data_IF_032488922234
#
_entry.id   IF_032488922234
#
_cell.length_a   1.000
_cell.length_b   1.000
_cell.length_c   1.000
_cell.angle_alpha   90.00
_cell.angle_beta   90.00
_cell.angle_gamma   90.00
#
_symmetry.space_group_name_H-M   'P 1'
#
loop_
_entity.id
_entity.type
_entity.pdbx_description
1 polymer ?
#
# COMPACT_ATOMS: atom_id res chain seq x y z
N UNK A 1 26.51 5.76 -75.89
CA UNK A 1 25.26 5.20 -75.39
C UNK A 1 26.13 4.37 -73.95
N UNK A 2 26.34 4.97 -72.85
CA UNK A 2 25.46 5.71 -71.82
C UNK A 2 24.44 4.75 -71.54
N UNK A 3 23.77 4.36 -70.16
CA UNK A 3 24.27 4.56 -68.70
C UNK A 3 23.89 3.72 -68.26
N UNK A 4 24.57 3.65 -67.29
CA UNK A 4 24.25 2.93 -66.08
C UNK A 4 22.75 3.36 -65.25
N UNK A 5 21.85 2.95 -64.41
CA UNK A 5 20.88 3.38 -63.49
C UNK A 5 21.56 2.78 -61.77
N UNK A 6 22.51 2.52 -61.21
CA UNK A 6 22.67 2.42 -59.70
C UNK A 6 21.09 2.24 -58.87
N UNK A 7 21.03 1.49 -58.09
CA UNK A 7 20.85 2.20 -56.34
C UNK A 7 21.39 0.68 -55.13
N UNK A 8 22.64 1.06 -55.25
CA UNK A 8 23.01 0.38 -53.98
C UNK A 8 22.87 1.47 -52.94
N UNK A 9 22.00 1.37 -52.16
CA UNK A 9 21.71 2.14 -50.79
C UNK A 9 22.79 1.86 -50.02
N UNK A 10 23.96 3.07 -49.82
CA UNK A 10 24.67 3.27 -48.32
C UNK A 10 24.01 3.36 -47.14
N UNK A 11 23.81 3.01 -46.56
CA UNK A 11 23.42 3.22 -44.84
C UNK A 11 24.48 3.07 -44.07
N UNK A 12 24.79 4.90 -44.56
CA UNK A 12 25.72 4.93 -43.44
C UNK A 12 25.28 5.09 -41.74
N UNK A 13 25.75 4.20 -41.51
CA UNK A 13 25.29 3.75 -40.02
C UNK A 13 26.75 4.75 -39.25
N UNK A 14 25.70 5.68 -38.45
CA UNK A 14 26.57 6.39 -37.92
C UNK A 14 26.42 5.70 -36.11
N UNK A 15 27.44 5.00 -36.04
CA UNK A 15 28.18 4.89 -34.69
C UNK A 15 27.52 5.72 -33.72
N UNK A 16 27.09 6.27 -32.86
CA UNK A 16 26.65 6.56 -31.50
C UNK A 16 27.51 5.79 -30.70
N UNK A 17 28.41 6.13 -30.59
CA UNK A 17 29.68 5.99 -29.09
C UNK A 17 28.95 6.85 -28.44
N UNK A 18 27.98 5.72 -27.84
CA UNK A 18 27.75 6.48 -26.25
C UNK A 18 29.17 5.59 -25.51
N UNK A 19 29.79 7.36 -25.36
CA UNK A 19 30.37 7.49 -23.67
C UNK A 19 29.75 6.93 -23.02
N UNK A 20 29.84 5.79 -22.34
CA UNK A 20 30.07 5.48 -21.22
C UNK A 20 30.21 6.26 -20.66
N UNK A 21 30.60 7.32 -19.63
CA UNK A 21 31.27 8.22 -18.61
C UNK A 21 30.72 7.02 -17.47
N UNK A 22 31.97 6.40 -16.90
CA UNK A 22 31.78 4.92 -16.08
C UNK A 22 32.02 6.23 -15.12
N UNK A 23 30.16 6.29 -14.83
CA UNK A 23 29.92 6.91 -13.48
C UNK A 23 30.61 5.93 -12.23
N UNK A 24 31.07 6.73 -11.67
CA UNK A 24 31.69 5.80 -10.47
C UNK A 24 31.03 5.46 -9.09
N UNK A 25 31.03 4.47 -8.74
CA UNK A 25 30.13 3.68 -7.85
C UNK A 25 30.51 3.83 -6.50
N UNK A 26 29.97 4.21 -5.65
CA UNK A 26 30.59 4.51 -3.96
C UNK A 26 29.27 3.78 -3.20
N UNK A 27 29.79 3.35 -2.13
CA UNK A 27 28.59 3.36 -1.31
C UNK A 27 28.24 4.28 0.12
N UNK A 28 26.78 3.98 -0.62
CA UNK A 28 26.18 4.29 1.19
C UNK A 28 25.70 3.62 1.84
N UNK A 29 25.83 3.95 3.45
CA UNK A 29 24.43 3.31 4.39
C UNK A 29 23.97 4.16 5.08
N UNK A 30 22.70 3.54 5.25
CA UNK A 30 22.37 4.36 6.50
C UNK A 30 21.81 3.47 8.06
N UNK A 31 21.85 4.20 8.52
CA UNK A 31 22.23 3.40 10.43
C UNK A 31 20.63 4.28 11.06
N UNK A 32 19.39 3.67 11.28
CA UNK A 32 18.54 4.44 11.87
C UNK A 32 18.05 3.88 12.59
N UNK A 33 18.10 4.78 14.41
CA UNK A 33 17.95 4.39 15.33
C UNK A 33 17.07 4.82 15.82
N UNK A 34 16.24 4.20 17.46
CA UNK A 34 15.53 4.84 18.38
C UNK A 34 16.55 6.02 18.92
N UNK A 35 15.42 6.62 20.06
CA UNK A 35 16.24 7.49 20.99
C UNK A 35 17.17 6.67 21.89
N UNK A 36 16.97 5.52 21.94
CA UNK A 36 17.94 4.36 23.30
C UNK A 36 19.41 4.13 21.77
N UNK A 37 19.37 4.21 21.31
CA UNK A 37 19.92 3.95 20.03
C UNK A 37 20.41 2.78 19.52
N UNK A 38 19.20 1.71 19.35
CA UNK A 38 19.06 0.68 18.98
C UNK A 38 18.19 0.88 18.10
N UNK A 39 18.87 0.12 16.83
CA UNK A 39 18.05 -0.21 15.35
C UNK A 39 17.03 -0.37 15.26
N UNK A 40 16.20 0.60 14.02
CA UNK A 40 14.98 0.87 14.20
C UNK A 40 14.56 0.69 12.71
N UNK A 41 13.63 -0.50 12.55
CA UNK A 41 13.17 -0.56 11.14
C UNK A 41 12.22 1.06 10.54
N UNK A 42 12.33 1.31 9.31
CA UNK A 42 11.83 1.79 8.56
C UNK A 42 11.72 1.97 7.29
N UNK A 43 10.59 3.13 6.85
CA UNK A 43 10.42 2.92 5.49
C UNK A 43 11.68 4.41 4.75
N UNK A 44 12.47 4.14 3.67
CA UNK A 44 13.14 5.00 3.03
C UNK A 44 13.03 5.37 1.69
N UNK A 45 12.60 6.24 1.51
CA UNK A 45 12.39 7.45 0.14
C UNK A 45 13.97 7.47 -0.51
N UNK A 46 14.33 7.21 -1.16
CA UNK A 46 15.67 7.75 -1.32
C UNK A 46 15.71 8.02 -3.22
N UNK A 47 15.65 9.32 -3.96
CA UNK A 47 15.52 9.55 -4.95
C UNK A 47 17.37 9.96 -5.46
N UNK A 48 17.47 10.16 -6.52
CA UNK A 48 18.47 10.76 -7.50
C UNK A 48 18.18 12.17 -8.08
N UNK A 49 19.14 13.20 -8.58
CA UNK A 49 18.68 14.56 -8.96
C UNK A 49 17.51 14.02 -9.93
N UNK A 50 17.42 13.63 -11.04
CA UNK A 50 16.81 13.42 -11.43
C UNK A 50 15.05 12.68 -10.71
N UNK A 51 15.53 12.70 -9.80
CA UNK A 51 13.55 12.53 -9.09
C UNK A 51 13.91 10.48 -9.25
N UNK A 52 14.69 10.18 -9.45
CA UNK A 52 14.17 8.51 -9.86
C UNK A 52 14.37 7.63 -8.64
N UNK A 53 13.42 6.57 -8.39
CA UNK A 53 13.93 6.41 -6.87
C UNK A 53 14.75 4.95 -6.59
N UNK A 54 15.71 4.96 -5.50
CA UNK A 54 16.79 4.58 -5.53
C UNK A 54 16.36 3.05 -4.87
N UNK A 55 17.17 2.25 -5.40
CA UNK A 55 16.86 0.37 -4.96
C UNK A 55 17.47 -0.09 -3.84
N UNK A 56 17.32 -0.54 -2.22
CA UNK A 56 18.44 -1.37 -1.76
C UNK A 56 18.23 -2.78 -2.19
N UNK A 57 19.41 -3.82 -2.58
CA UNK A 57 19.05 -4.80 -2.89
C UNK A 57 19.03 -6.00 -1.87
N UNK A 58 18.31 -6.83 -2.34
CA UNK A 58 17.86 -7.65 -1.29
C UNK A 58 16.24 -7.14 0.01
N UNK A 59 16.29 -6.06 -0.14
CA UNK A 59 15.06 -5.09 0.83
C UNK A 59 14.03 -5.31 0.18
N UNK A 60 12.47 -5.19 0.76
CA UNK A 60 11.84 -4.96 0.01
C UNK A 60 11.21 -3.81 -0.53
N UNK A 61 10.68 -3.27 -2.13
CA UNK A 61 10.95 -2.27 -2.72
C UNK A 61 9.33 -1.94 -2.72
N UNK A 62 8.59 -0.85 -2.72
CA UNK A 62 7.55 -0.78 -3.71
C UNK A 62 7.93 0.74 -4.23
N UNK A 63 7.42 0.69 -5.53
CA UNK A 63 7.29 1.99 -6.39
C UNK A 63 8.38 3.64 -6.66
N UNK A 64 8.38 3.69 -5.00
CA UNK A 64 9.51 4.94 -4.66
C UNK A 64 10.21 4.70 -3.64
N UNK A 65 10.04 3.76 -2.70
CA UNK A 65 10.26 3.25 -1.26
C UNK A 65 10.89 2.06 -0.78
N UNK A 66 12.10 1.59 -0.81
CA UNK A 66 12.36 0.04 0.06
C UNK A 66 12.85 0.11 1.76
N UNK A 67 12.35 -0.86 2.73
CA UNK A 67 12.05 -1.03 3.68
C UNK A 67 13.49 -1.29 4.08
N UNK A 68 13.73 -1.40 5.57
CA UNK A 68 15.07 -1.57 6.38
C UNK A 68 14.78 -2.15 7.63
N UNK A 69 15.59 -2.94 8.24
CA UNK A 69 15.51 -3.53 9.55
C UNK A 69 15.77 -2.45 10.59
N UNK A 70 16.54 -1.06 9.88
CA UNK A 70 16.69 -0.19 10.54
C UNK A 70 18.62 0.51 10.34
N UNK A 71 19.16 -0.68 9.19
CA UNK A 71 20.15 -0.52 7.94
C UNK A 71 19.95 -1.01 6.82
N UNK A 72 20.78 -0.05 6.12
CA UNK A 72 20.59 -0.41 4.69
C UNK A 72 21.68 0.03 4.17
N UNK A 73 22.04 -0.68 2.86
CA UNK A 73 23.97 -0.63 2.20
C UNK A 73 23.25 -0.23 0.49
N UNK A 74 23.49 0.70 -0.03
CA UNK A 74 23.61 0.91 -1.63
C UNK A 74 24.75 1.48 -2.13
N UNK A 75 25.33 0.96 -3.46
CA UNK A 75 25.98 1.26 -4.36
C UNK A 75 25.87 2.26 -5.01
N UNK A 76 26.01 3.27 -5.31
CA UNK A 76 25.24 4.82 -6.31
C UNK A 76 26.21 5.22 -6.88
N UNK A 77 25.87 5.48 -8.01
CA UNK A 77 26.84 6.73 -8.08
C UNK A 77 26.99 7.67 -7.82
N UNK A 78 28.40 8.44 -8.11
CA UNK A 78 28.68 9.65 -7.43
C UNK A 78 28.26 10.64 -8.21
N UNK A 79 26.55 11.09 -6.89
CA UNK A 79 25.83 12.55 -7.23
C UNK A 79 25.39 12.94 -6.04
N UNK A 80 24.55 13.27 -6.16
CA UNK A 80 23.30 14.16 -4.79
C UNK A 80 21.88 13.80 -4.65
N UNK A 81 21.82 12.48 -3.38
CA UNK A 81 20.76 12.37 -3.17
C UNK A 81 19.90 12.29 -2.02
N UNK A 82 18.69 12.86 -2.53
CA UNK A 82 17.59 13.33 -1.73
C UNK A 82 17.16 12.29 -0.72
N UNK A 83 16.69 12.34 0.85
CA UNK A 83 16.12 10.90 1.13
C UNK A 83 14.67 11.22 2.02
N UNK A 84 13.86 10.65 2.50
CA UNK A 84 13.07 10.82 3.24
C UNK A 84 12.99 9.51 4.24
N UNK A 85 13.03 9.35 5.10
CA UNK A 85 12.88 8.06 6.44
C UNK A 85 11.70 8.81 7.63
N UNK A 86 10.44 7.70 7.36
CA UNK A 86 8.95 6.97 8.19
C UNK A 86 9.36 6.16 8.38
N UNK A 87 8.56 6.05 9.95
CA UNK A 87 7.54 4.90 10.41
C UNK A 87 6.60 4.95 10.95
N UNK A 88 5.61 5.10 10.36
CA UNK A 88 4.10 5.05 10.38
C UNK A 88 3.93 6.60 11.15
N UNK A 89 2.46 7.06 11.36
CA UNK A 89 2.41 8.42 11.94
C UNK A 89 2.09 8.83 13.41
N UNK A 90 2.85 7.58 14.15
CA UNK A 90 3.42 7.81 15.39
C UNK A 90 4.84 8.45 15.51
N UNK A 91 5.60 8.16 14.68
CA UNK A 91 7.33 8.84 14.60
C UNK A 91 7.41 10.11 13.68
N UNK A 92 8.15 11.34 13.70
CA UNK A 92 8.80 12.39 13.14
C UNK A 92 8.95 11.36 11.81
N UNK A 93 9.02 12.54 10.70
CA UNK A 93 9.59 12.23 9.44
C UNK A 93 10.63 13.18 9.32
N UNK A 94 11.76 12.43 9.08
CA UNK A 94 13.07 13.14 8.55
C UNK A 94 12.86 12.90 7.08
N UNK A 95 14.08 14.24 6.71
CA UNK A 95 14.22 14.63 5.31
C UNK A 95 15.90 15.57 5.14
N UNK A 96 16.88 15.02 3.95
CA UNK A 96 18.08 15.18 4.00
C UNK A 96 18.36 15.21 2.64
N UNK A 97 19.53 15.65 2.43
CA UNK A 97 20.52 15.00 1.39
C UNK A 97 21.87 14.45 1.59
N UNK A 98 22.62 13.41 0.66
CA UNK A 98 23.93 12.84 1.07
C UNK A 98 24.14 13.07 -0.25
N UNK A 99 25.41 13.62 0.01
CA UNK A 99 26.50 13.57 -1.52
C UNK A 99 27.14 12.20 -1.33
N UNK A 100 27.11 11.34 -2.18
CA UNK A 100 28.36 10.42 -2.35
C UNK A 100 29.39 10.28 -3.25
N UNK A 101 30.37 10.21 -3.00
CA UNK A 101 31.37 10.71 -3.75
C UNK A 101 32.81 9.37 -3.24
N UNK A 102 33.92 9.28 -4.14
CA UNK A 102 35.22 8.49 -4.65
C UNK A 102 35.40 7.88 -3.37
N UNK A 103 35.59 9.31 -2.81
CA UNK A 103 36.83 9.27 -1.60
C UNK A 103 36.68 7.94 -0.28
N UNK A 104 35.39 8.00 0.09
CA UNK A 104 35.09 6.95 1.45
C UNK A 104 33.65 6.81 1.21
N UNK A 105 33.35 5.63 1.81
CA UNK A 105 32.01 5.03 1.96
C UNK A 105 31.32 6.17 2.85
N UNK A 106 30.03 6.44 2.44
CA UNK A 106 29.12 7.45 2.97
C UNK A 106 28.33 6.71 3.93
N UNK A 107 28.33 7.12 5.21
CA UNK A 107 27.07 6.90 6.48
C UNK A 107 26.90 7.98 6.84
N UNK A 108 24.83 7.61 6.46
CA UNK A 108 24.16 8.39 7.32
C UNK A 108 23.31 8.02 8.76
N UNK A 109 23.40 8.65 9.53
CA UNK A 109 22.76 8.20 11.16
C UNK A 109 22.31 8.86 11.95
N UNK A 110 20.98 8.06 11.86
CA UNK A 110 20.15 9.62 12.23
C UNK A 110 19.10 8.47 13.40
N UNK A 111 18.29 9.36 14.06
CA UNK A 111 17.50 8.69 14.94
C UNK A 111 16.60 9.71 14.73
N UNK A 112 15.58 8.57 14.85
CA UNK A 112 13.53 8.60 14.68
C UNK A 112 13.02 8.93 16.07
N UNK A 113 12.58 10.05 16.30
CA UNK A 113 11.72 10.15 17.43
C UNK A 113 10.80 9.36 17.29
N UNK A 114 9.58 9.10 18.39
CA UNK A 114 8.40 8.89 18.72
C UNK A 114 8.01 9.78 18.82
N UNK A 115 6.76 10.55 18.55
CA UNK A 115 5.71 11.59 18.82
C UNK A 115 4.74 11.21 19.64
N UNK A 116 3.98 9.74 19.52
CA UNK A 116 2.79 9.53 20.17
C UNK A 116 3.15 7.79 20.68
N UNK A 117 2.65 7.61 21.80
CA UNK A 117 2.58 5.96 21.78
C UNK A 117 0.96 5.54 22.14
N UNK A 118 0.32 5.30 20.63
CA UNK A 118 -0.82 4.95 20.66
C UNK A 118 -1.12 3.41 21.55
N UNK A 119 -0.42 2.28 21.19
CA UNK A 119 0.00 1.06 21.58
C UNK A 119 0.06 1.08 22.92
N UNK A 120 0.49 1.87 23.96
CA UNK A 120 0.36 2.18 25.33
C UNK A 120 -0.48 3.18 26.11
N UNK A 121 -1.60 3.52 25.19
CA UNK A 121 -3.04 3.85 25.38
C UNK A 121 -4.13 3.07 24.95
N UNK A 122 -3.65 1.84 24.70
CA UNK A 122 -4.87 0.80 24.77
C UNK A 122 -5.28 0.91 23.33
N UNK A 123 -4.76 1.95 21.84
CA UNK A 123 -5.20 1.75 20.16
C UNK A 123 -3.78 1.05 19.75
N UNK A 124 -4.55 0.11 18.99
CA UNK A 124 -3.68 -0.63 18.07
C UNK A 124 -4.31 -0.80 16.68
N UNK A 125 -3.22 -0.62 15.72
CA UNK A 125 -3.16 -0.31 14.67
C UNK A 125 -3.19 -1.29 13.16
N UNK A 126 -4.52 -1.03 12.25
CA UNK A 126 -4.05 -2.28 10.78
C UNK A 126 -3.99 -1.53 9.93
N UNK A 127 -3.72 -2.10 8.69
CA UNK A 127 -4.36 -2.12 7.81
C UNK A 127 -5.13 -3.05 7.02
N UNK A 128 -6.25 -3.33 6.33
CA UNK A 128 -6.77 -4.44 6.26
C UNK A 128 -6.66 -4.23 4.88
N UNK A 129 -6.21 -3.74 3.85
CA UNK A 129 -6.26 -4.02 2.49
C UNK A 129 -4.99 -4.16 1.71
N UNK A 130 -4.18 -5.25 1.80
CA UNK A 130 -2.92 -5.51 1.76
C UNK A 130 -2.83 -6.63 0.85
N UNK A 131 -1.33 -6.34 -0.78
CA UNK A 131 -1.93 -7.31 -1.33
C UNK A 131 0.09 -7.51 -1.50
N UNK A 132 0.59 -7.39 -0.37
CA UNK A 132 2.46 -7.44 -0.63
C UNK A 132 2.59 -8.89 -0.39
N UNK A 133 3.77 -9.50 -0.26
CA UNK A 133 4.31 -11.02 -0.74
C UNK A 133 4.31 -11.49 1.23
N UNK A 134 3.69 -12.41 1.63
CA UNK A 134 3.85 -12.82 2.99
C UNK A 134 5.20 -13.00 3.86
N UNK A 135 6.45 -12.70 3.04
CA UNK A 135 7.95 -13.08 3.51
C UNK A 135 8.18 -11.61 3.61
N UNK A 136 7.15 -11.00 3.52
CA UNK A 136 7.36 -9.26 3.92
C UNK A 136 7.10 -8.89 4.59
N UNK A 137 6.01 -8.97 4.98
CA UNK A 137 5.10 -8.40 5.91
C UNK A 137 5.94 -8.12 7.25
N UNK A 138 6.42 -9.09 8.09
CA UNK A 138 6.93 -8.44 9.58
C UNK A 138 7.86 -7.85 9.51
N UNK A 139 8.74 -7.53 8.25
CA UNK A 139 9.51 -6.33 8.48
C UNK A 139 8.62 -5.22 7.80
N UNK A 140 7.97 -5.09 7.23
CA UNK A 140 6.79 -4.25 6.20
C UNK A 140 6.26 -3.32 7.40
N UNK A 141 5.63 -4.58 8.55
CA UNK A 141 4.46 -4.16 9.52
C UNK A 141 5.67 -3.16 10.59
N UNK A 142 6.53 -3.92 11.01
CA UNK A 142 7.80 -3.66 12.00
C UNK A 142 8.38 -1.95 11.41
N UNK A 143 8.48 -1.80 9.90
CA UNK A 143 8.91 -0.37 9.41
C UNK A 143 7.86 0.67 9.81
N UNK A 144 6.60 0.28 9.58
CA UNK A 144 5.47 1.02 9.79
C UNK A 144 4.57 1.13 11.30
N UNK A 145 5.50 0.46 12.09
CA UNK A 145 4.93 0.12 13.39
C UNK A 145 3.55 -0.26 13.67
N UNK A 146 3.32 -1.38 12.85
CA UNK A 146 1.72 -1.81 12.34
C UNK A 146 1.39 -2.89 13.80
N UNK A 147 0.07 -3.16 14.30
CA UNK A 147 0.14 -4.20 15.09
C UNK A 147 -0.69 -5.23 14.51
N UNK A 148 -1.24 -5.15 13.60
CA UNK A 148 -2.28 -6.25 12.31
C UNK A 148 -2.19 -5.55 10.97
N UNK A 149 -2.00 -7.10 10.06
CA UNK A 149 -1.97 -6.83 8.72
C UNK A 149 -3.02 -8.21 8.39
N UNK A 150 -4.11 -8.17 8.16
CA UNK A 150 -4.96 -8.90 7.07
C UNK A 150 -4.14 -9.14 5.95
N UNK A 151 -3.43 -9.99 5.17
CA UNK A 151 -3.31 -9.98 3.69
C UNK A 151 -4.14 -10.26 3.27
N UNK A 152 -4.61 -9.58 2.18
CA UNK A 152 -5.52 -10.62 0.72
C UNK A 152 -4.56 -11.65 0.06
N UNK A 153 -4.69 -12.53 0.06
CA UNK A 153 -4.06 -13.94 -0.83
C UNK A 153 -4.53 -14.36 -2.02
N UNK A 154 -6.33 -14.05 -1.99
CA UNK A 154 -7.16 -14.48 -3.16
C UNK A 154 -8.08 -13.40 -3.54
N UNK A 155 -7.52 -13.12 -4.73
CA UNK A 155 -8.72 -11.84 -5.56
C UNK A 155 -9.24 -12.43 -6.96
N UNK A 156 -10.57 -12.06 -7.31
CA UNK A 156 -10.76 -12.18 -8.56
C UNK A 156 -10.08 -14.01 -9.27
N UNK A 157 -9.09 -13.48 -9.94
CA UNK A 157 -8.85 -14.80 -10.74
C UNK A 157 -7.52 -15.42 -10.17
N UNK A 158 -6.94 -14.98 -9.14
CA UNK A 158 -5.77 -14.65 -8.40
C UNK A 158 -5.64 -15.72 -6.86
N UNK A 159 -4.95 -17.02 -6.49
CA UNK A 159 -5.21 -17.77 -5.92
C UNK A 159 -3.57 -17.53 -4.72
N UNK A 160 -3.22 -17.11 -3.99
CA UNK A 160 -1.61 -17.25 -3.29
C UNK A 160 -1.66 -17.46 -2.06
N UNK A 161 -3.03 -18.06 -1.89
CA UNK A 161 -3.17 -18.86 -0.01
C UNK A 161 -2.41 -19.52 -0.17
N UNK A 162 -1.74 -19.72 1.18
CA UNK A 162 -0.67 -20.84 1.58
C UNK A 162 -1.03 -20.30 3.66
N UNK A 163 -0.69 -21.22 3.94
CA UNK A 163 -1.07 -21.42 5.43
C UNK A 163 0.14 -20.46 6.25
N UNK A 164 0.22 -19.28 6.60
CA UNK A 164 0.74 -18.42 7.84
C UNK A 164 0.12 -17.03 8.23
N UNK A 165 0.64 -16.63 8.85
CA UNK A 165 0.12 -16.16 10.05
C UNK A 165 -0.84 -14.80 9.53
N UNK A 166 -0.16 -14.42 8.45
CA UNK A 166 -0.95 -13.08 7.92
C UNK A 166 -1.77 -13.17 6.93
N UNK A 167 -1.65 -15.05 6.53
CA UNK A 167 -2.87 -15.14 5.33
C UNK A 167 -4.17 -15.45 6.19
N UNK A 168 -5.15 -14.34 5.51
CA UNK A 168 -6.75 -13.84 6.63
C UNK A 168 -7.27 -13.74 6.19
N UNK A 169 -7.08 -12.75 4.74
CA UNK A 169 -7.85 -12.25 4.01
C UNK A 169 -7.71 -12.73 2.34
N UNK A 170 -9.24 -12.12 1.49
CA UNK A 170 -9.50 -12.13 0.61
C UNK A 170 -10.49 -11.08 -0.17
N UNK A 171 -10.45 -11.08 -1.37
CA UNK A 171 -11.45 -9.60 -2.23
C UNK A 171 -12.12 -10.49 -3.34
N UNK A 172 -13.24 -9.94 -2.80
CA UNK A 172 -14.03 -10.30 -4.51
C UNK A 172 -14.49 -8.47 -5.08
N UNK A 173 -13.54 -8.28 -6.26
CA UNK A 173 -13.71 -6.91 -6.70
C UNK A 173 -14.23 -7.36 -7.83
N UNK A 174 -15.42 -6.77 -8.41
CA UNK A 174 -16.24 -6.81 -9.38
C UNK A 174 -17.26 -5.71 -10.20
N UNK A 175 -17.84 -5.60 -10.84
CA UNK A 175 -18.50 -4.21 -11.65
C UNK A 175 -19.36 -3.66 -10.26
N UNK A 176 -20.13 -4.76 -9.37
CA UNK A 176 -20.96 -4.04 -7.91
C UNK A 176 -19.77 -3.52 -6.82
N UNK A 177 -18.58 -3.38 -7.33
CA UNK A 177 -17.67 -2.71 -6.65
C UNK A 177 -16.58 -4.13 -5.65
N UNK A 178 -15.97 -3.49 -4.89
CA UNK A 178 -14.81 -4.51 -4.01
C UNK A 178 -15.70 -5.23 -2.62
N UNK A 179 -15.81 -6.13 -2.20
CA UNK A 179 -16.10 -6.90 -0.51
C UNK A 179 -14.10 -7.62 -0.27
N UNK A 180 -13.76 -7.15 0.63
CA UNK A 180 -12.83 -7.54 1.34
C UNK A 180 -13.45 -8.49 2.52
N UNK A 181 -13.14 -9.96 2.90
CA UNK A 181 -13.32 -11.20 3.45
C UNK A 181 -11.96 -11.08 4.85
N UNK A 182 -12.07 -11.01 6.12
CA UNK A 182 -10.95 -11.47 6.64
C UNK A 182 -11.45 -12.21 7.77
N UNK A 183 -10.33 -12.93 8.95
CA UNK A 183 -10.19 -13.93 9.61
C UNK A 183 -10.83 -15.34 8.86
N UNK A 184 -10.59 -15.41 7.68
CA UNK A 184 -11.12 -16.76 6.79
C UNK A 184 -9.75 -17.75 7.26
N UNK A 185 -10.29 -18.63 7.10
CA UNK A 185 -8.62 -19.95 7.56
C UNK A 185 -8.57 -20.95 6.17
N UNK A 186 -9.94 -20.40 5.44
CA UNK A 186 -9.80 -21.29 3.78
C UNK A 186 -9.92 -20.17 2.74
N UNK A 187 -9.28 -20.68 1.52
CA UNK A 187 -9.85 -19.43 0.96
C UNK A 187 -11.28 -20.00 0.20
N UNK A 188 -11.95 -18.98 -0.59
CA UNK A 188 -13.35 -19.05 -0.94
C UNK A 188 -12.51 -19.14 -2.49
N UNK A 189 -13.02 -19.86 -3.01
CA UNK A 189 -12.82 -20.00 -4.89
C UNK A 189 -13.94 -18.90 -5.77
N UNK A 190 -13.63 -17.80 -5.90
CA UNK A 190 -14.57 -16.88 -6.69
C UNK A 190 -14.01 -17.23 -7.99
N UNK A 191 -13.20 -17.77 -8.56
CA UNK A 191 -12.52 -18.07 -9.64
C UNK A 191 -13.58 -18.45 -10.93
N UNK A 192 -14.43 -18.71 -10.71
CA UNK A 192 -15.50 -18.97 -12.27
C UNK A 192 -16.21 -17.73 -11.98
N UNK A 193 -16.18 -16.59 -10.83
CA UNK A 193 -17.16 -15.71 -11.42
C UNK A 193 -16.73 -14.97 -12.95
N UNK A 194 -18.20 -14.17 -13.03
CA UNK A 194 -17.96 -13.05 -13.83
C UNK A 194 -18.27 -11.65 -13.42
N UNK A 195 -18.01 -10.37 -14.45
CA UNK A 195 -18.47 -9.62 -14.19
C UNK A 195 -19.55 -8.95 -12.85
N UNK A 196 -20.22 -9.78 -13.35
CA UNK A 196 -21.75 -9.47 -12.87
C UNK A 196 -22.64 -10.59 -11.94
N UNK A 197 -21.94 -11.85 -12.27
CA UNK A 197 -22.54 -13.19 -11.69
C UNK A 197 -21.38 -14.14 -11.32
N UNK A 198 -21.91 -14.82 -10.08
CA UNK A 198 -23.17 -14.68 -9.21
C UNK A 198 -22.80 -13.36 -8.51
N UNK A 199 -23.84 -13.01 -7.91
CA UNK A 199 -23.66 -11.45 -6.56
C UNK A 199 -22.98 -11.93 -5.72
N UNK A 200 -21.96 -11.13 -5.67
CA UNK A 200 -20.98 -11.72 -3.89
C UNK A 200 -21.55 -11.89 -3.05
N UNK A 201 -22.74 -11.79 -2.64
CA UNK A 201 -23.52 -12.19 -1.60
C UNK A 201 -23.43 -13.79 -1.54
N UNK A 202 -23.29 -14.61 -2.65
CA UNK A 202 -23.15 -16.31 -2.24
C UNK A 202 -22.00 -16.06 -1.96
N UNK A 203 -20.80 -15.52 -2.21
CA UNK A 203 -19.33 -15.97 -1.36
C UNK A 203 -19.58 -15.49 0.44
N UNK A 204 -20.22 -14.08 0.22
CA UNK A 204 -20.80 -13.82 1.92
C UNK A 204 -21.04 -14.84 2.59
N UNK A 205 -22.25 -15.53 2.44
CA UNK A 205 -23.28 -16.42 2.69
C UNK A 205 -22.12 -17.94 2.66
N UNK A 206 -21.05 -17.96 1.98
CA UNK A 206 -20.38 -19.29 2.13
C UNK A 206 -19.27 -18.73 3.11
N UNK A 207 -18.62 -17.67 3.14
CA UNK A 207 -17.79 -17.28 4.24
C UNK A 207 -17.96 -17.45 5.49
N UNK A 208 -19.30 -16.90 5.76
CA UNK A 208 -20.28 -17.26 6.76
C UNK A 208 -20.67 -18.65 7.56
N UNK A 209 -20.79 -19.34 6.17
CA UNK A 209 -20.89 -20.95 6.94
C UNK A 209 -19.19 -21.47 7.19
N UNK A 210 -18.87 -20.79 6.44
CA UNK A 210 -16.79 -21.79 6.56
C UNK A 210 -16.65 -21.39 7.55
N UNK A 211 -16.38 -20.12 8.45
CA UNK A 211 -16.14 -19.17 9.19
C UNK A 211 -16.37 -18.65 10.32
N UNK A 212 -16.84 -19.37 11.49
CA UNK A 212 -17.44 -18.19 12.62
C UNK A 212 -16.71 -16.96 12.79
N UNK A 213 -17.70 -16.14 12.64
CA UNK A 213 -17.47 -14.45 13.15
C UNK A 213 -16.10 -14.24 11.52
N UNK A 214 -16.54 -14.62 10.43
CA UNK A 214 -15.75 -14.19 9.16
C UNK A 214 -16.31 -12.50 9.18
N UNK A 215 -15.52 -11.41 8.93
CA UNK A 215 -15.59 -10.26 8.87
C UNK A 215 -15.69 -9.31 7.56
N UNK A 216 -16.96 -9.01 6.74
CA UNK A 216 -16.94 -8.57 5.78
C UNK A 216 -16.71 -7.08 5.47
N UNK A 217 -15.85 -6.09 5.24
CA UNK A 217 -15.40 -5.19 4.73
C UNK A 217 -15.95 -4.47 3.69
N UNK A 218 -16.90 -3.30 3.05
CA UNK A 218 -17.31 -2.89 1.85
C UNK A 218 -15.99 -2.07 2.07
N UNK A 219 -15.31 -2.30 0.79
CA UNK A 219 -14.09 -1.92 0.65
C UNK A 219 -13.66 0.10 0.34
N UNK A 220 -14.96 0.29 -0.11
CA UNK A 220 -15.85 1.49 -0.66
C UNK A 220 -16.95 1.96 -0.75
N UNK A 221 -17.17 3.58 -0.10
CA UNK A 221 -18.47 3.90 0.04
C UNK A 221 -19.04 4.23 -1.32
N UNK A 222 -18.44 4.18 -2.13
CA UNK A 222 -19.08 4.63 -3.50
C UNK A 222 -19.42 3.81 -4.54
N UNK A 223 -18.91 2.56 -3.93
CA UNK A 223 -19.36 1.24 -4.67
C UNK A 223 -21.09 1.07 -5.24
N UNK A 224 -21.51 0.57 -6.10
CA UNK A 224 -22.98 0.79 -6.60
C UNK A 224 -23.69 -0.50 -5.88
N UNK A 225 -23.35 -1.45 -5.46
CA UNK A 225 -23.61 -2.08 -4.47
C UNK A 225 -23.64 -2.14 -3.44
N UNK A 226 -23.17 -1.21 -3.03
CA UNK A 226 -23.39 -0.58 -1.43
C UNK A 226 -24.55 -0.98 -0.97
N UNK A 227 -25.08 0.11 -1.25
CA UNK A 227 -26.76 -0.05 -0.62
C UNK A 227 -27.53 -1.27 -0.49
N UNK A 228 -27.32 -2.35 -1.43
CA UNK A 228 -27.67 -3.68 -1.13
C UNK A 228 -27.01 -4.41 -0.49
N UNK A 229 -25.65 -4.07 -0.08
CA UNK A 229 -24.74 -5.25 1.11
C UNK A 229 -25.45 -4.63 2.58
N UNK A 230 -25.33 -3.19 2.27
CA UNK A 230 -25.91 -2.50 3.67
C UNK A 230 -27.11 -3.27 3.95
N UNK A 231 -28.22 -2.93 3.46
CA UNK A 231 -29.44 -3.79 3.47
C UNK A 231 -29.55 -5.15 3.68
N UNK A 232 -28.88 -5.90 3.35
CA UNK A 232 -28.49 -7.15 3.51
C UNK A 232 -28.17 -7.62 5.35
N UNK A 233 -27.96 -6.61 6.01
CA UNK A 233 -27.18 -6.40 7.18
C UNK A 233 -26.37 -7.63 7.80
N UNK A 234 -25.37 -7.81 6.69
CA UNK A 234 -23.72 -8.65 6.22
C UNK A 234 -22.82 -8.18 6.35
N UNK A 235 -22.25 -6.62 6.25
CA UNK A 235 -21.33 -6.35 6.10
C UNK A 235 -21.00 -5.38 7.87
N UNK A 236 -19.79 -5.26 8.39
CA UNK A 236 -19.06 -5.24 9.25
C UNK A 236 -18.34 -4.20 9.39
N UNK A 237 -17.82 -3.58 8.14
CA UNK A 237 -17.24 -2.05 8.26
C UNK A 237 -17.46 -1.78 7.12
N UNK A 238 -16.68 -0.16 6.79
CA UNK A 238 -16.53 0.34 5.30
C UNK A 238 -15.23 1.27 4.97
N UNK A 239 -15.01 0.94 4.11
CA UNK A 239 -13.19 1.60 4.15
C UNK A 239 -13.48 3.39 3.54
N UNK A 240 -13.14 4.31 4.91
CA UNK A 240 -13.50 5.55 4.42
C UNK A 240 -12.11 5.86 4.07
N UNK A 241 -10.83 5.45 4.21
CA UNK A 241 -9.48 5.86 4.35
C UNK A 241 -8.89 4.28 3.35
N UNK A 242 -9.68 4.49 1.96
CA UNK A 242 -9.30 3.88 1.30
C UNK A 242 -8.31 3.69 0.10
N UNK A 243 -8.06 3.08 -0.40
CA UNK A 243 -6.66 2.86 -1.39
C UNK A 243 -6.69 4.28 -2.79
N UNK A 244 -7.61 5.06 -3.12
CA UNK A 244 -7.32 6.26 -3.47
C UNK A 244 -6.65 7.38 -2.99
N UNK A 245 -6.59 7.48 -1.47
CA UNK A 245 -6.16 8.15 -0.65
C UNK A 245 -4.33 7.89 -0.80
N UNK A 246 -3.55 8.64 -1.67
CA UNK A 246 -2.56 7.86 -1.54
C UNK A 246 -1.24 8.82 -1.07
N UNK A 247 0.18 8.36 -0.87
CA UNK A 247 1.34 9.70 0.17
C UNK A 247 1.60 10.60 -0.50
N UNK A 248 1.34 10.22 -1.70
CA UNK A 248 1.61 11.37 -2.70
C UNK A 248 0.28 12.40 -3.58
N UNK A 249 -0.57 12.12 -3.61
CA UNK A 249 -1.91 12.13 -4.26
C UNK A 249 -3.13 11.82 -3.96
N UNK A 250 -4.22 11.74 -4.58
CA UNK A 250 -5.40 11.41 -4.68
C UNK A 250 -6.07 10.83 -5.91
N UNK A 251 -6.34 9.38 -6.10
CA UNK A 251 -6.90 9.19 -7.60
C UNK A 251 -7.97 10.02 -7.77
N UNK A 252 -8.13 10.57 -9.04
CA UNK A 252 -9.20 11.92 -9.28
C UNK A 252 -10.36 11.22 -9.66
N UNK A 253 -10.46 9.98 -9.98
CA UNK A 253 -11.83 9.17 -10.09
C UNK A 253 -12.58 8.05 -9.17
N UNK A 254 -13.30 7.35 -9.51
CA UNK A 254 -13.87 6.48 -8.47
C UNK A 254 -13.96 5.46 -8.87
N UNK A 255 -13.33 4.83 -9.62
CA UNK A 255 -13.11 3.85 -10.73
C UNK A 255 -14.13 3.45 -10.95
N UNK A 256 -14.75 2.40 -10.92
CA UNK A 256 -16.18 2.04 -12.01
C UNK A 256 -17.39 2.46 -10.64
N UNK A 257 -17.24 3.03 -9.69
CA UNK A 257 -18.19 3.15 -8.48
C UNK A 257 -18.91 4.41 -9.19
N UNK A 258 -20.21 4.94 -8.27
CA UNK A 258 -20.89 6.15 -8.46
C UNK A 258 -20.06 7.19 -8.21
N UNK A 259 -20.16 8.26 -9.36
CA UNK A 259 -19.30 9.33 -9.71
C UNK A 259 -19.80 10.64 -8.83
N UNK A 260 -18.72 11.41 -8.44
CA UNK A 260 -19.21 12.22 -7.47
C UNK A 260 -19.20 13.91 -8.74
N UNK A 261 -20.36 14.52 -8.14
CA UNK A 261 -20.09 15.86 -8.65
C UNK A 261 -18.71 16.50 -8.56
N UNK A 262 -18.38 16.39 -9.94
CA UNK A 262 -16.76 17.34 -9.85
C UNK A 262 -16.72 19.11 -9.97
N UNK A 263 -17.81 19.60 -10.26
CA UNK A 263 -18.05 20.79 -9.65
C UNK A 263 -18.26 20.97 -8.34
N UNK A 264 -19.22 20.30 -7.60
CA UNK A 264 -18.94 20.72 -6.68
C UNK A 264 -18.11 20.15 -5.58
N UNK A 265 -17.24 18.88 -5.75
CA UNK A 265 -16.52 18.36 -5.45
C UNK A 265 -15.41 18.23 -6.26
N UNK A 266 -14.53 19.29 -6.31
CA UNK A 266 -13.28 19.02 -7.74
C UNK A 266 -12.10 18.39 -6.94
N UNK A 267 -11.32 18.21 -7.52
CA UNK A 267 -10.04 17.56 -7.24
C UNK A 267 -8.67 18.55 -6.76
N UNK A 268 -8.04 18.54 -5.47
CA UNK A 268 -7.90 16.73 -5.26
C UNK A 268 -8.59 16.54 -4.38
N UNK A 269 -8.83 17.36 -3.56
CA UNK A 269 -9.60 16.44 -2.22
C UNK A 269 -11.49 15.77 -2.38
N UNK A 270 -11.83 16.10 -3.21
CA UNK A 270 -12.93 15.87 -3.92
C UNK A 270 -13.82 14.17 -3.51
N UNK A 271 -12.38 13.11 -4.16
CA UNK A 271 -13.06 12.25 -4.03
C UNK A 271 -13.29 11.59 -2.04
N UNK A 272 -12.01 12.19 -1.45
CA UNK A 272 -12.11 12.19 -0.04
C UNK A 272 -13.40 12.88 0.48
N UNK A 273 -13.46 13.86 0.20
CA UNK A 273 -15.15 14.51 0.74
C UNK A 273 -16.22 13.70 0.39
N UNK A 274 -16.07 13.16 -1.15
CA UNK A 274 -17.41 11.99 -1.28
C UNK A 274 -17.31 11.21 -0.78
N UNK A 275 -16.34 10.22 -0.34
CA UNK A 275 -16.28 9.09 0.31
C UNK A 275 -16.84 9.14 1.65
N UNK A 276 -16.59 10.46 2.24
CA UNK A 276 -17.53 10.74 3.37
C UNK A 276 -18.92 11.62 3.70
N UNK A 277 -18.97 11.83 2.40
CA UNK A 277 -20.45 12.40 2.20
C UNK A 277 -21.24 11.10 2.48
N UNK A 278 -20.60 10.05 1.69
CA UNK A 278 -21.58 8.76 1.43
C UNK A 278 -21.68 8.22 2.75
N UNK A 279 -20.42 8.34 3.50
CA UNK A 279 -20.16 7.42 4.98
C UNK A 279 -21.27 8.45 6.17
N UNK A 280 -21.34 9.63 5.68
CA UNK A 280 -21.96 10.65 6.54
C UNK A 280 -23.67 10.18 6.79
N UNK A 281 -24.13 10.16 5.15
CA UNK A 281 -25.29 9.41 4.69
C UNK A 281 -25.97 8.38 5.36
N UNK A 282 -24.93 7.03 4.98
CA UNK A 282 -25.20 5.83 5.52
C UNK A 282 -25.60 6.09 7.04
N UNK A 283 -24.63 6.91 7.81
CA UNK A 283 -25.37 7.16 9.39
C UNK A 283 -26.49 6.99 9.64
N UNK A 284 -26.49 9.12 8.88
CA UNK A 284 -27.79 9.54 8.82
C UNK A 284 -28.95 8.64 8.40
N UNK A 285 -29.17 7.39 8.27
CA UNK A 285 -29.81 6.40 7.64
C UNK A 285 -30.42 5.52 9.29
N UNK A 286 -29.33 5.91 10.18
CA UNK A 286 -29.39 4.86 11.26
C UNK A 286 -28.62 3.33 11.70
N UNK A 287 -28.06 3.32 9.94
CA UNK A 287 -27.21 2.19 9.80
C UNK A 287 -25.55 2.66 10.55
N UNK A 288 -25.48 1.78 11.90
CA UNK A 288 -24.04 2.27 12.56
C UNK A 288 -22.72 1.63 11.93
N UNK A 289 -22.32 1.34 10.87
CA UNK A 289 -21.13 0.60 10.55
C UNK A 289 -20.13 1.39 10.71
N UNK A 290 -19.08 0.12 11.61
CA UNK A 290 -17.52 1.42 11.30
C UNK A 290 -16.90 1.38 10.30
N UNK A 291 -16.19 2.42 10.60
CA UNK A 291 -14.94 2.48 9.36
C UNK A 291 -14.13 1.92 9.38
N UNK A 292 -13.45 1.74 8.32
CA UNK A 292 -11.95 0.77 8.22
C UNK A 292 -11.04 1.66 7.13
N UNK A 293 -10.00 1.17 6.92
CA UNK A 293 -9.33 1.46 6.42
C UNK A 293 -7.91 0.80 5.75
N UNK A 294 -7.55 0.94 4.46
CA UNK A 294 -6.45 -0.14 3.65
C UNK A 294 -5.93 0.68 2.61
N UNK A 295 -4.37 0.39 2.65
CA UNK A 295 -3.28 1.00 1.59
C UNK A 295 -3.60 0.44 -0.29
N UNK A 296 -4.29 -1.22 -0.06
CA UNK A 296 -3.87 -1.70 -1.39
C UNK A 296 -2.27 -1.70 -1.62
N UNK A 297 -1.35 -1.68 -0.61
CA UNK A 297 0.08 -1.75 -0.97
C UNK A 297 0.12 -3.15 -1.56
N UNK A 298 1.14 -3.40 -2.68
CA UNK A 298 1.25 -4.43 -3.86
C UNK A 298 0.50 -4.56 -5.04
N UNK A 299 -0.87 -3.59 -4.78
CA UNK A 299 -1.40 -3.16 -6.09
C UNK A 299 -1.21 -1.92 -6.27
N UNK A 300 -1.48 -0.89 -5.51
CA UNK A 300 -1.75 1.10 -5.81
C UNK A 300 -0.37 1.34 -5.49
N UNK A 301 -0.27 2.31 -5.50
CA UNK A 301 1.24 3.70 -4.72
C UNK A 301 0.97 3.19 -3.59
N UNK A 302 0.51 3.01 -2.52
CA UNK A 302 0.64 3.20 -1.15
C UNK A 302 1.93 2.28 -0.28
N UNK A 303 2.60 2.66 0.38
CA UNK A 303 3.29 2.08 1.30
C UNK A 303 2.05 1.01 2.61
N UNK A 304 1.83 0.24 3.23
CA UNK A 304 1.24 -0.67 3.72
C UNK A 304 1.24 0.52 5.23
N UNK A 305 0.35 0.57 5.81
CA UNK A 305 -0.30 1.24 7.07
C UNK A 305 -0.08 2.82 6.45
N UNK A 306 0.11 3.67 5.16
CA UNK A 306 -0.33 4.52 4.75
C UNK A 306 -1.95 5.10 5.62
N UNK A 307 -2.75 4.12 5.19
CA UNK A 307 -3.94 4.25 4.85
C UNK A 307 -3.96 3.31 6.15
N UNK A 308 -4.52 3.41 7.62
CA UNK A 308 -4.53 2.41 8.48
C UNK A 308 -5.97 3.27 9.69
N UNK A 309 -6.40 2.03 10.34
CA UNK A 309 -7.01 2.36 11.33
C UNK A 309 -6.97 1.84 13.01
N UNK A 310 -7.15 2.41 13.04
CA UNK A 310 -6.93 2.76 15.22
C UNK A 310 -8.29 1.73 15.77
N UNK A 311 -7.93 0.41 16.75
CA UNK A 311 -8.99 0.00 17.41
C UNK A 311 -8.59 0.18 18.96
N UNK A 312 -9.37 1.21 19.99
CA UNK A 312 -9.41 0.48 21.13
C UNK A 312 -9.21 -0.71 21.81
N UNK A 313 -8.56 -1.44 22.88
CA UNK A 313 -8.62 -2.72 23.36
C UNK A 313 -8.59 -2.05 24.43
N UNK A 314 -9.71 -2.89 25.61
CA UNK A 314 -9.56 -2.75 27.19
C UNK A 314 -8.01 -3.24 27.71
N UNK A 315 -7.58 -4.13 26.34
CA UNK A 315 -6.68 -5.53 27.15
C UNK A 315 -5.58 -5.34 25.88
N UNK A 316 -4.43 -5.95 26.10
CA UNK A 316 -3.48 -6.88 24.94
C UNK A 316 -4.01 -6.97 24.10
N UNK A 317 -3.31 -6.48 22.97
CA UNK A 317 -3.52 -7.01 21.23
C UNK A 317 -4.05 -8.60 21.39
N UNK A 318 -4.94 -9.12 20.82
CA UNK A 318 -5.07 -10.33 19.94
C UNK A 318 -6.04 -10.07 19.08
N UNK A 319 -6.24 -11.14 17.95
CA UNK A 319 -7.01 -10.69 16.54
C UNK A 319 -8.23 -11.11 17.29
N UNK A 320 -9.12 -11.53 18.14
CA UNK A 320 -9.79 -11.84 18.81
C UNK A 320 -10.90 -10.43 19.38
N UNK A 321 -9.88 -9.73 19.81
CA UNK A 321 -9.94 -8.53 20.40
C UNK A 321 -10.42 -7.40 19.12
N UNK A 322 -9.59 -7.38 18.65
CA UNK A 322 -9.44 -6.09 17.35
C UNK A 322 -10.69 -6.71 16.51
N UNK A 323 -11.57 -7.54 16.31
CA UNK A 323 -12.52 -7.85 15.76
C UNK A 323 -14.23 -7.76 16.21
#
# INVERSE_FOLDING_TARGET
>A
MAWERMRQFYVLGLLYVVVSLDAHAAWLSFDIQNEDGQSLPCRIHLFDPDGKPQRAAGLPFWRDHFVCPGAAKLELPVDRYRYQIERGPEYERLKGEVAVNDESPKLVRLTLKRIVNLRGEGWYSADLHIHRPLSQIDLLMQAEDLDFAPVITWWNRRNHWEQNTHSQAGEDEREGGALLFHRIQDPIDITKSTRETPSPMVYVEQARKQTSGVWIDIEKPFWWDMPVWLASGKMQSIGVANNHMWRSQMLTNEAWGRERDIQRLPSPLGNGYWTQEIYYHILNTGIRIPPSAGSASGVLGNPIGYNRVYVHLDGKFSETAWW
#
